data_IF_819425036326
#
_entry.id   IF_819425036326
#
_cell.length_a   1.000
_cell.length_b   1.000
_cell.length_c   1.000
_cell.angle_alpha   90.00
_cell.angle_beta   90.00
_cell.angle_gamma   90.00
#
_symmetry.space_group_name_H-M   'P 1'
#
loop_
_entity.id
_entity.type
_entity.pdbx_description
1 polymer ?
#
# COMPACT_ATOMS: atom_id res chain seq x y z
N UNK A 1 -16.86 -7.11 -22.52
CA UNK A 1 -16.81 -8.18 -21.18
C UNK A 1 -15.44 -9.37 -21.27
N UNK A 2 -15.46 -9.86 -22.50
CA UNK A 2 -14.62 -10.63 -22.14
C UNK A 2 -13.08 -10.64 -22.32
N UNK A 3 -12.96 -9.18 -22.88
CA UNK A 3 -11.79 -8.47 -22.90
C UNK A 3 -10.82 -7.70 -22.13
N UNK A 4 -12.19 -7.55 -20.94
CA UNK A 4 -11.94 -6.29 -19.60
C UNK A 4 -11.88 -7.73 -18.83
N UNK A 5 -12.43 -8.32 -18.43
CA UNK A 5 -11.87 -10.05 -17.76
C UNK A 5 -10.73 -10.90 -18.06
N UNK A 6 -9.97 -10.66 -18.98
CA UNK A 6 -9.05 -11.12 -19.26
C UNK A 6 -8.02 -10.23 -18.22
N UNK A 7 -8.15 -8.58 -19.69
CA UNK A 7 -7.26 -7.60 -19.62
C UNK A 7 -6.79 -7.33 -17.38
N UNK A 8 -8.23 -7.19 -16.65
CA UNK A 8 -7.86 -7.33 -15.31
C UNK A 8 -7.62 -8.68 -14.55
N UNK A 9 -7.64 -9.78 -14.87
CA UNK A 9 -7.08 -10.73 -14.52
C UNK A 9 -5.38 -11.00 -14.67
N UNK A 10 -5.29 -11.03 -15.93
CA UNK A 10 -3.92 -10.60 -16.26
C UNK A 10 -3.26 -9.44 -15.42
N UNK A 11 -3.94 -8.08 -15.47
CA UNK A 11 -3.11 -7.19 -14.59
C UNK A 11 -2.89 -7.37 -13.08
N UNK A 12 -4.11 -8.16 -12.78
CA UNK A 12 -3.48 -9.05 -11.40
C UNK A 12 -2.68 -9.79 -10.82
N UNK A 13 -2.28 -10.80 -11.96
CA UNK A 13 -1.55 -11.85 -11.67
C UNK A 13 -0.20 -11.13 -11.54
N UNK A 14 0.28 -10.24 -12.98
CA UNK A 14 1.20 -9.38 -13.07
C UNK A 14 1.26 -8.60 -11.74
N UNK A 15 0.83 -7.61 -11.51
CA UNK A 15 0.69 -6.92 -10.16
C UNK A 15 1.64 -7.55 -8.49
N UNK A 16 0.88 -9.02 -8.67
CA UNK A 16 0.95 -9.95 -7.50
C UNK A 16 2.65 -10.52 -7.39
N UNK A 17 2.56 -11.20 -8.81
CA UNK A 17 4.08 -11.51 -8.52
C UNK A 17 4.86 -10.42 -8.93
N UNK A 18 4.75 -9.30 -9.33
CA UNK A 18 5.61 -8.03 -9.63
C UNK A 18 6.19 -7.57 -8.25
N UNK A 19 4.92 -7.15 -7.63
CA UNK A 19 4.97 -6.44 -5.73
C UNK A 19 5.47 -7.50 -5.29
N UNK A 20 5.14 -8.56 -5.11
CA UNK A 20 5.75 -9.41 -4.06
C UNK A 20 7.45 -10.06 -4.26
N UNK A 21 7.41 -9.97 -5.55
CA UNK A 21 9.05 -10.43 -6.03
C UNK A 21 9.79 -9.64 -6.10
N UNK A 22 9.28 -8.02 -6.28
CA UNK A 22 9.79 -6.92 -5.92
C UNK A 22 10.38 -6.59 -4.38
N UNK A 23 9.97 -6.97 -3.55
CA UNK A 23 9.86 -7.31 -1.98
C UNK A 23 10.97 -8.15 -1.76
N UNK A 24 10.04 -8.94 -2.27
CA UNK A 24 11.36 -10.46 -2.12
C UNK A 24 12.39 -10.42 -2.15
N UNK A 25 13.01 -9.60 -3.57
CA UNK A 25 14.11 -9.45 -4.23
C UNK A 25 15.03 -8.50 -3.32
N UNK A 26 14.18 -7.31 -2.81
CA UNK A 26 14.88 -6.26 -1.57
C UNK A 26 15.68 -7.29 -1.09
N UNK A 27 14.70 -7.79 0.41
CA UNK A 27 15.03 -8.36 1.10
C UNK A 27 15.87 -9.25 0.93
N UNK A 28 16.50 -10.17 0.01
CA UNK A 28 17.17 -11.07 -0.28
C UNK A 28 18.40 -10.76 -0.50
N UNK A 29 18.45 -9.46 -0.94
CA UNK A 29 19.63 -8.88 -0.99
C UNK A 29 20.49 -8.43 0.04
N UNK A 30 19.38 -7.73 1.11
CA UNK A 30 19.91 -7.38 2.27
C UNK A 30 20.45 -8.67 3.32
N UNK A 31 19.93 -9.45 3.23
CA UNK A 31 20.18 -10.79 4.15
C UNK A 31 22.20 -11.28 2.89
N UNK A 32 21.86 -11.01 1.98
CA UNK A 32 22.97 -10.99 1.07
C UNK A 32 24.06 -10.87 1.75
N UNK A 33 23.83 -8.92 1.85
CA UNK A 33 24.94 -7.90 2.48
C UNK A 33 25.70 -8.64 3.64
N UNK A 34 25.06 -9.31 4.59
CA UNK A 34 25.33 -9.82 5.84
C UNK A 34 25.99 -10.69 5.31
N UNK A 35 25.78 -11.80 4.96
CA UNK A 35 26.26 -12.93 4.02
C UNK A 35 27.66 -12.72 3.78
N UNK A 36 28.07 -11.48 3.17
CA UNK A 36 29.10 -11.74 2.70
C UNK A 36 29.65 -10.71 3.74
N UNK A 37 29.83 -10.15 4.53
CA UNK A 37 30.42 -9.77 5.85
C UNK A 37 31.10 -10.71 6.34
N UNK A 38 30.25 -12.17 6.74
CA UNK A 38 30.56 -12.89 7.44
C UNK A 38 31.78 -13.55 6.79
N UNK A 39 32.19 -14.00 6.06
CA UNK A 39 33.23 -14.68 5.28
C UNK A 39 35.09 -14.04 5.57
N UNK A 40 34.74 -12.48 5.31
CA UNK A 40 35.85 -11.48 4.73
C UNK A 40 36.38 -11.16 6.26
N UNK A 41 36.05 -11.49 7.54
CA UNK A 41 36.56 -10.63 8.80
C UNK A 41 36.82 -9.28 8.60
N UNK A 42 35.93 -8.44 7.92
CA UNK A 42 36.32 -7.13 7.82
C UNK A 42 37.09 -6.45 7.58
N UNK A 43 37.47 -7.15 6.23
CA UNK A 43 38.97 -7.13 5.69
C UNK A 43 38.74 -6.90 4.26
N UNK A 44 38.64 -6.10 3.27
CA UNK A 44 39.03 -5.60 1.41
C UNK A 44 37.53 -5.12 0.97
N UNK A 45 37.64 -5.10 0.22
CA UNK A 45 36.33 -4.11 -0.72
C UNK A 45 35.23 -4.40 -0.70
N UNK A 46 35.12 -5.84 -0.62
CA UNK A 46 33.62 -6.85 -0.51
C UNK A 46 33.20 -6.58 1.16
N UNK A 47 33.89 -6.52 2.06
CA UNK A 47 33.44 -6.24 3.28
C UNK A 47 32.86 -5.18 3.72
N UNK A 48 32.98 -3.79 2.98
CA UNK A 48 33.24 -2.35 2.74
C UNK A 48 31.55 -2.32 2.28
N UNK A 49 31.69 -3.23 0.95
CA UNK A 49 30.50 -3.41 0.19
C UNK A 49 29.16 -4.09 0.79
N UNK A 50 29.81 -4.68 1.56
CA UNK A 50 28.60 -5.64 2.51
C UNK A 50 27.81 -4.47 3.66
N UNK A 51 28.92 -3.98 3.98
CA UNK A 51 28.46 -3.05 4.89
C UNK A 51 27.49 -1.92 4.85
N UNK A 52 27.94 -1.08 2.85
CA UNK A 52 27.34 -0.19 2.56
C UNK A 52 25.72 -0.94 2.64
N UNK A 53 25.56 -2.18 1.48
CA UNK A 53 24.40 -2.50 1.25
C UNK A 53 23.27 -2.79 2.55
N UNK A 54 23.98 -3.38 3.26
CA UNK A 54 23.38 -3.53 4.65
C UNK A 54 22.48 -2.63 5.30
N UNK A 55 23.51 -2.04 5.43
CA UNK A 55 22.66 0.03 5.97
C UNK A 55 22.03 0.97 5.40
N UNK A 56 21.95 0.40 3.70
CA UNK A 56 21.10 1.25 2.47
C UNK A 56 19.82 0.21 2.50
N UNK A 57 19.68 -0.61 2.97
CA UNK A 57 18.46 -1.84 2.76
C UNK A 57 17.01 -1.30 3.68
N UNK A 58 17.77 -0.67 4.78
CA UNK A 58 16.52 -0.56 5.92
C UNK A 58 16.10 1.23 5.64
N UNK A 59 17.02 1.89 4.91
CA UNK A 59 16.48 2.97 4.65
C UNK A 59 15.28 2.90 3.26
N UNK A 60 15.62 2.44 2.48
CA UNK A 60 14.77 1.95 1.32
C UNK A 60 13.43 1.15 1.99
N UNK A 61 13.18 0.60 3.21
CA UNK A 61 11.92 -0.15 3.60
C UNK A 61 11.48 0.97 3.82
N UNK A 62 11.94 2.21 4.82
CA UNK A 62 11.42 2.79 5.10
C UNK A 62 10.83 4.20 3.72
N UNK A 63 11.67 4.09 3.09
CA UNK A 63 11.22 5.09 1.96
C UNK A 63 9.79 4.47 0.92
N UNK A 64 9.76 3.11 0.67
CA UNK A 64 8.73 2.26 0.89
C UNK A 64 7.83 2.87 1.32
N UNK A 65 7.46 2.60 2.64
CA UNK A 65 6.94 3.17 3.29
C UNK A 65 6.22 4.27 3.44
N UNK A 66 6.91 5.12 3.29
CA UNK A 66 6.28 6.78 2.86
C UNK A 66 5.97 7.07 2.19
N UNK A 67 5.91 6.41 0.84
CA UNK A 67 5.76 5.87 -0.97
C UNK A 67 4.41 5.60 -0.67
N UNK A 68 4.94 4.20 -0.47
CA UNK A 68 3.49 3.40 -0.14
C UNK A 68 2.19 3.87 0.49
N UNK A 69 2.59 4.35 1.96
CA UNK A 69 1.05 5.40 2.00
C UNK A 69 0.94 6.58 1.75
N UNK A 70 1.73 7.29 0.96
CA UNK A 70 1.20 8.03 -0.08
C UNK A 70 0.70 7.90 -1.45
N UNK A 71 0.59 6.51 -1.83
CA UNK A 71 0.17 6.10 -2.99
C UNK A 71 -0.97 5.52 -2.87
N UNK A 72 -1.13 4.85 -1.44
CA UNK A 72 -2.65 4.16 -1.17
C UNK A 72 -3.58 5.45 -0.85
N UNK A 73 -3.29 6.49 -0.65
CA UNK A 73 -3.78 7.83 -0.50
C UNK A 73 -4.34 8.19 -1.63
N UNK A 74 -3.44 8.14 -2.70
CA UNK A 74 -3.32 8.97 -3.86
C UNK A 74 -4.57 8.10 -4.60
N UNK A 75 -4.55 7.08 -4.98
CA UNK A 75 -4.83 5.85 -5.34
C UNK A 75 -6.82 5.97 -4.55
N UNK A 76 -6.59 5.91 -3.27
CA UNK A 76 -7.71 6.12 -2.65
C UNK A 76 -8.99 7.74 -2.83
N UNK A 77 -8.20 8.19 -2.86
CA UNK A 77 -8.87 9.39 -3.51
C UNK A 77 -9.48 9.60 -4.80
N UNK A 78 -8.40 9.06 -5.67
CA UNK A 78 -9.22 8.68 -6.99
C UNK A 78 -10.51 7.81 -7.02
N UNK A 79 -10.82 7.00 -6.16
CA UNK A 79 -11.42 5.87 -6.32
C UNK A 79 -12.80 6.71 -5.79
N UNK A 80 -12.64 7.53 -4.75
CA UNK A 80 -13.74 8.37 -4.08
C UNK A 80 -14.25 9.57 -5.15
N UNK A 81 -13.13 10.54 -5.31
CA UNK A 81 -13.99 11.24 -6.41
C UNK A 81 -14.77 10.87 -7.51
N UNK A 82 -14.58 9.40 -8.22
CA UNK A 82 -14.99 9.02 -9.50
C UNK A 82 -16.46 8.32 -8.84
N UNK A 83 -16.61 7.98 -7.97
CA UNK A 83 -17.80 7.37 -7.63
C UNK A 83 -18.79 7.71 -6.60
N UNK A 84 -18.28 9.37 -6.20
CA UNK A 84 -19.48 10.24 -5.85
C UNK A 84 -19.32 11.70 -6.78
N UNK A 85 -20.42 11.62 -7.15
CA UNK A 85 -21.21 12.10 -8.02
C UNK A 85 -21.11 13.95 -7.84
N UNK A 86 -21.15 13.86 -6.39
CA UNK A 86 -21.44 15.31 -6.06
C UNK A 86 -19.91 16.04 -5.84
N UNK A 87 -18.88 15.22 -6.05
CA UNK A 87 -17.54 15.66 -6.44
C UNK A 87 -17.52 16.12 -7.61
N UNK A 88 -17.46 15.30 -9.14
CA UNK A 88 -17.36 15.65 -9.98
C UNK A 88 -18.06 16.88 -10.50
N UNK A 89 -19.20 17.11 -10.01
CA UNK A 89 -19.95 18.47 -11.13
C UNK A 89 -19.26 20.15 -9.76
N UNK A 90 -18.26 19.54 -8.88
CA UNK A 90 -17.57 20.82 -8.17
C UNK A 90 -16.45 20.65 -9.08
N UNK A 91 -15.67 19.82 -9.55
CA UNK A 91 -14.46 19.71 -10.23
C UNK A 91 -14.82 19.51 -11.53
N UNK A 92 -15.72 19.57 -12.45
CA UNK A 92 -16.18 19.87 -13.80
C UNK A 92 -15.49 21.43 -14.21
N UNK A 93 -15.83 22.09 -13.45
CA UNK A 93 -15.66 23.90 -13.72
C UNK A 93 -14.15 24.38 -13.62
N UNK A 94 -13.23 22.99 -12.59
CA UNK A 94 -12.21 23.77 -13.19
C UNK A 94 -10.82 23.05 -13.66
N UNK A 95 -11.59 21.92 -14.39
CA UNK A 95 -11.29 21.13 -15.62
C UNK A 95 -10.82 21.96 -16.74
N UNK A 96 -11.63 22.56 -17.03
CA UNK A 96 -11.78 23.17 -18.53
C UNK A 96 -10.94 24.45 -18.63
N UNK A 97 -10.41 24.67 -17.61
CA UNK A 97 -9.65 25.75 -17.73
C UNK A 97 -8.21 25.43 -17.51
N UNK A 98 -8.01 24.37 -17.25
CA UNK A 98 -6.26 23.19 -17.14
C UNK A 98 -6.21 22.64 -18.09
N UNK A 99 -7.29 22.32 -19.22
CA UNK A 99 -6.95 21.82 -20.35
C UNK A 99 -6.07 22.41 -21.53
N UNK A 100 -5.91 23.90 -21.22
CA UNK A 100 -4.80 24.70 -21.92
C UNK A 100 -3.29 24.27 -21.70
N UNK A 101 -2.94 23.38 -20.49
CA UNK A 101 -1.67 23.41 -20.28
C UNK A 101 -1.50 21.81 -19.67
N UNK A 102 -0.78 20.72 -20.90
CA UNK A 102 -0.97 19.24 -20.40
C UNK A 102 0.12 18.77 -19.43
N UNK A 103 0.86 20.15 -19.00
CA UNK A 103 1.55 19.03 -17.91
C UNK A 103 0.93 19.34 -16.81
N UNK A 104 -0.35 20.38 -16.54
CA UNK A 104 -0.78 20.71 -15.27
C UNK A 104 -2.35 19.99 -15.41
N UNK A 105 -2.72 19.77 -16.70
CA UNK A 105 -3.92 18.72 -16.58
C UNK A 105 -3.54 17.54 -16.08
N UNK A 106 -2.43 17.06 -15.88
CA UNK A 106 -2.16 15.43 -15.58
C UNK A 106 -1.86 15.55 -14.00
N UNK A 107 -0.88 16.31 -13.63
CA UNK A 107 -0.61 16.53 -12.12
C UNK A 107 -1.65 17.11 -11.21
N UNK A 108 -2.76 18.19 -11.40
CA UNK A 108 -3.68 18.91 -10.59
C UNK A 108 -4.65 17.68 -10.16
N UNK A 109 -5.00 17.13 -11.09
CA UNK A 109 -6.35 16.08 -10.83
C UNK A 109 -5.97 15.33 -9.96
N UNK A 110 -4.51 14.52 -9.56
CA UNK A 110 -3.87 13.77 -9.09
C UNK A 110 -3.73 14.13 -7.53
N UNK A 111 -2.80 15.31 -8.21
CA UNK A 111 -2.96 16.34 -6.49
C UNK A 111 -4.01 16.37 -5.84
N UNK A 112 -5.21 17.11 -5.86
CA UNK A 112 -6.37 17.17 -5.64
C UNK A 112 -6.96 15.63 -4.80
N UNK A 113 -7.15 14.39 -5.87
CA UNK A 113 -7.11 12.98 -5.43
C UNK A 113 -7.06 12.97 -4.14
N UNK A 114 -5.84 13.14 -4.36
CA UNK A 114 -4.57 13.11 -2.80
C UNK A 114 -5.06 13.54 -1.80
N UNK A 115 -5.44 14.96 -1.79
CA UNK A 115 -6.23 15.68 -0.75
C UNK A 115 -7.45 14.85 -0.45
N UNK A 116 -7.83 14.45 -1.34
CA UNK A 116 -9.47 14.23 -0.98
C UNK A 116 -9.53 12.97 -0.03
N UNK A 117 -8.18 11.86 -0.34
CA UNK A 117 -7.90 10.67 -0.18
C UNK A 117 -7.83 11.11 1.39
N UNK A 118 -6.82 11.50 1.24
CA UNK A 118 -6.19 12.09 3.07
C UNK A 118 -7.64 12.52 3.77
N UNK A 119 -7.99 13.39 3.25
CA UNK A 119 -9.41 14.06 4.39
C UNK A 119 -10.62 13.04 4.34
N UNK A 120 -10.72 12.32 3.59
CA UNK A 120 -11.37 10.87 3.37
C UNK A 120 -10.92 10.07 4.58
N UNK A 121 -9.56 9.90 4.30
CA UNK A 121 -8.64 8.28 4.73
C UNK A 121 -8.80 9.24 6.82
N UNK A 122 -8.55 10.21 6.70
CA UNK A 122 -8.56 10.92 8.42
C UNK A 122 -10.41 10.66 8.53
N UNK A 123 -11.16 10.86 8.46
CA UNK A 123 -12.03 10.85 8.71
C UNK A 123 -12.66 9.04 9.10
N UNK A 124 -12.19 8.08 7.62
CA UNK A 124 -12.58 6.75 8.41
C UNK A 124 -12.08 6.24 9.55
N UNK A 125 -10.63 6.60 9.81
CA UNK A 125 -9.70 6.46 10.94
C UNK A 125 -10.64 6.79 12.16
N UNK A 126 -10.92 8.44 12.37
CA UNK A 126 -11.83 8.44 13.40
C UNK A 126 -13.21 8.04 13.90
N UNK A 127 -13.92 7.41 12.82
CA UNK A 127 -15.56 6.89 12.32
C UNK A 127 -14.87 5.62 13.49
N UNK A 128 -13.52 4.58 12.72
CA UNK A 128 -13.15 2.97 13.29
C UNK A 128 -13.05 2.90 14.59
N UNK A 129 -12.49 4.16 15.15
CA UNK A 129 -12.25 4.49 16.59
C UNK A 129 -13.09 4.95 17.64
N UNK A 130 -13.75 6.05 17.10
CA UNK A 130 -15.09 5.91 17.59
C UNK A 130 -16.01 4.86 18.25
N UNK A 131 -16.21 3.77 16.67
CA UNK A 131 -16.86 2.75 16.43
C UNK A 131 -16.45 1.73 17.46
N UNK A 132 -15.04 1.47 17.46
CA UNK A 132 -14.45 0.51 18.67
C UNK A 132 -14.74 1.29 19.79
N UNK A 133 -14.64 2.06 20.27
CA UNK A 133 -14.79 2.67 21.30
C UNK A 133 -16.49 2.66 22.31
N UNK A 134 -17.48 2.52 21.29
CA UNK A 134 -18.90 1.82 21.10
C UNK A 134 -18.92 0.59 21.42
N UNK A 135 -18.32 -0.12 20.73
CA UNK A 135 -18.57 -1.58 20.55
C UNK A 135 -17.98 -2.36 21.77
N UNK A 136 -17.55 -1.85 23.10
CA UNK A 136 -17.70 -2.16 24.04
C UNK A 136 -16.09 -3.23 24.27
N UNK A 137 -15.14 -2.22 25.49
CA UNK A 137 -14.26 -2.99 25.21
C UNK A 137 -13.83 -4.27 25.89
N UNK A 138 -13.95 -5.20 25.35
CA UNK A 138 -13.81 -6.71 26.25
C UNK A 138 -12.55 -7.45 25.49
N UNK A 139 -12.16 -7.39 23.99
CA UNK A 139 -11.06 -7.88 23.31
C UNK A 139 -9.64 -7.18 23.32
N UNK A 140 -9.64 -6.37 24.46
CA UNK A 140 -8.21 -5.73 24.07
C UNK A 140 -6.94 -6.28 25.20
N UNK A 141 -7.60 -7.64 25.51
CA UNK A 141 -6.08 -8.37 26.34
C UNK A 141 -5.57 -9.49 25.68
N UNK A 142 -6.55 -9.96 24.72
CA UNK A 142 -6.56 -11.29 23.85
C UNK A 142 -5.12 -10.52 22.70
N UNK A 143 -4.16 -11.48 22.33
CA UNK A 143 -2.69 -10.84 22.00
C UNK A 143 -3.02 -10.96 20.66
N UNK A 144 -2.11 -9.82 19.61
CA UNK A 144 -3.11 -9.82 18.46
C UNK A 144 -2.93 -11.09 17.12
N UNK A 145 -2.43 -12.24 17.67
CA UNK A 145 -2.02 -13.55 17.68
C UNK A 145 -3.05 -14.19 17.28
N UNK A 146 -4.21 -13.72 18.61
CA UNK A 146 -5.07 -14.79 19.20
C UNK A 146 -6.18 -14.87 18.44
N UNK A 147 -6.50 -13.23 18.14
CA UNK A 147 -7.66 -12.43 17.76
C UNK A 147 -7.40 -12.94 15.89
N UNK A 148 -6.13 -12.85 15.56
CA UNK A 148 -6.32 -13.84 14.03
C UNK A 148 -6.40 -14.95 13.68
N UNK A 149 -5.88 -15.74 14.84
CA UNK A 149 -6.01 -17.43 14.92
C UNK A 149 -7.71 -17.80 14.88
N UNK A 150 -8.32 -17.00 15.96
CA UNK A 150 -9.60 -17.07 15.93
C UNK A 150 -10.18 -17.07 14.73
N UNK A 151 -10.33 -15.88 14.10
CA UNK A 151 -10.97 -15.01 12.96
C UNK A 151 -10.77 -16.43 11.81
N UNK A 152 -9.31 -16.15 11.85
CA UNK A 152 -8.50 -17.00 10.35
C UNK A 152 -9.71 -18.80 10.61
N UNK A 153 -9.86 -18.80 11.87
CA UNK A 153 -10.38 -20.55 11.83
C UNK A 153 -12.12 -20.68 11.71
N UNK A 154 -12.15 -18.95 11.61
CA UNK A 154 -13.64 -19.26 11.43
C UNK A 154 -13.91 -18.66 10.23
N UNK A 155 -12.91 -17.84 9.29
CA UNK A 155 -13.08 -18.17 7.68
C UNK A 155 -13.04 -19.32 7.46
N UNK A 156 -11.87 -19.98 7.42
CA UNK A 156 -11.69 -20.94 7.15
C UNK A 156 -13.02 -21.88 7.27
N UNK A 157 -13.15 -22.46 8.03
CA UNK A 157 -14.86 -22.90 8.11
C UNK A 157 -15.80 -22.35 7.07
N UNK A 158 -16.21 -20.82 6.65
CA UNK A 158 -16.84 -20.66 6.00
C UNK A 158 -16.57 -20.36 4.81
N UNK A 159 -15.38 -20.55 4.16
CA UNK A 159 -15.27 -21.45 2.64
C UNK A 159 -15.54 -22.59 2.52
N UNK A 160 -15.16 -23.64 3.58
CA UNK A 160 -15.34 -24.95 3.68
C UNK A 160 -16.64 -25.30 3.45
N UNK A 161 -17.60 -24.55 4.15
CA UNK A 161 -19.24 -24.68 4.16
C UNK A 161 -20.25 -24.13 2.72
N UNK A 162 -19.14 -23.26 2.02
CA UNK A 162 -19.32 -22.70 1.05
C UNK A 162 -18.82 -23.90 -0.74
N UNK A 163 -18.23 -24.27 0.01
CA UNK A 163 -18.03 -25.45 -1.56
C UNK A 163 -18.05 -26.42 -1.32
#
# INVERSE_FOLDING_TARGET
MLTQILVVSLIAVIMTIGVYGLVAGIVKLDDLGFYLQRPSKGQGLKASLGGVLVRFAPKLMKGLTVVGTAAIFLVGGGIVVHNVPAVHHILEPMLDVLHAWPVVGTLMPTLINGVIGVMAGSLLITVMEVWHKIRGNSLAYLSPQVVWRISCLSAATAVLATT
#
